data_IF_024818182105
#
_entry.id   IF_024818182105
#
_cell.length_a   1.000
_cell.length_b   1.000
_cell.length_c   1.000
_cell.angle_alpha   90.00
_cell.angle_beta   90.00
_cell.angle_gamma   90.00
#
_symmetry.space_group_name_H-M   'P 1'
#
loop_
_entity.id
_entity.type
_entity.pdbx_description
1 polymer ?
#
# COMPACT_ATOMS: atom_id res chain seq x y z
N UNK A 1 37.83 -4.15 -56.72
CA UNK A 1 37.09 -4.51 -55.57
C UNK A 1 37.51 -3.17 -54.17
N UNK A 2 36.83 -2.38 -53.96
CA UNK A 2 37.47 -1.43 -53.00
C UNK A 2 37.31 -1.97 -51.05
N UNK A 3 37.87 -2.29 -51.39
CA UNK A 3 38.53 -2.52 -49.60
C UNK A 3 37.70 -1.45 -48.46
N UNK A 4 36.93 -1.78 -47.88
CA UNK A 4 36.10 -1.02 -46.82
C UNK A 4 37.08 -1.04 -45.32
N UNK A 5 37.56 0.06 -44.93
CA UNK A 5 38.52 0.15 -43.93
C UNK A 5 37.17 -0.12 -42.91
N UNK A 6 37.57 -1.25 -42.27
CA UNK A 6 36.97 -2.15 -40.88
C UNK A 6 37.84 -1.02 -39.78
N UNK A 7 37.34 -0.15 -39.31
CA UNK A 7 37.52 0.42 -38.10
C UNK A 7 37.47 -0.54 -36.90
N UNK A 8 37.95 -1.32 -36.37
CA UNK A 8 38.07 -1.86 -35.03
C UNK A 8 38.34 -0.82 -33.90
N UNK A 9 37.31 -1.09 -32.52
CA UNK A 9 37.02 -0.62 -31.92
C UNK A 9 38.45 -0.87 -31.02
N UNK A 10 39.39 -0.14 -30.12
CA UNK A 10 40.24 0.10 -29.49
C UNK A 10 40.09 -0.64 -27.86
N UNK A 11 40.64 -1.76 -27.56
CA UNK A 11 40.57 -1.92 -26.25
C UNK A 11 40.72 -0.83 -24.81
N UNK A 12 41.37 0.19 -25.63
CA UNK A 12 41.18 1.30 -24.40
C UNK A 12 40.32 1.95 -24.65
N UNK A 13 39.56 2.45 -25.83
CA UNK A 13 38.34 2.81 -25.69
C UNK A 13 36.93 2.22 -24.89
N UNK A 14 37.49 0.96 -25.18
CA UNK A 14 36.40 -0.24 -23.93
C UNK A 14 36.38 0.24 -22.69
N UNK A 15 37.80 0.45 -22.32
CA UNK A 15 38.19 -0.22 -20.82
C UNK A 15 37.83 1.90 -19.98
N UNK A 16 37.98 2.36 -20.87
CA UNK A 16 37.30 4.11 -20.77
C UNK A 16 35.98 4.18 -20.36
N UNK A 17 35.50 3.52 -20.81
CA UNK A 17 33.77 3.90 -21.04
C UNK A 17 33.58 2.70 -19.59
N UNK A 18 34.02 1.81 -19.65
CA UNK A 18 33.58 0.73 -18.21
C UNK A 18 34.16 1.27 -17.03
N UNK A 19 34.74 2.21 -17.35
CA UNK A 19 35.55 2.86 -16.02
C UNK A 19 34.79 4.00 -15.79
N UNK A 20 34.10 4.57 -16.48
CA UNK A 20 32.74 5.93 -16.83
C UNK A 20 31.91 5.58 -15.97
N UNK A 21 31.32 4.10 -16.82
CA UNK A 21 30.21 3.30 -16.62
C UNK A 21 29.98 2.98 -15.01
N UNK A 22 31.23 2.42 -14.79
CA UNK A 22 31.46 2.02 -12.94
C UNK A 22 30.98 3.18 -12.26
N UNK A 23 32.07 3.87 -12.73
CA UNK A 23 31.44 5.15 -11.65
C UNK A 23 30.30 5.96 -11.67
N UNK A 24 29.14 5.84 -12.32
CA UNK A 24 28.17 6.17 -12.67
C UNK A 24 27.28 5.19 -11.95
N UNK A 25 27.12 3.72 -11.87
CA UNK A 25 26.42 2.88 -11.94
C UNK A 25 26.15 2.92 -9.83
N UNK A 26 27.81 3.07 -9.58
CA UNK A 26 28.52 3.06 -7.86
C UNK A 26 26.96 4.59 -7.23
N UNK A 27 27.28 5.15 -7.87
CA UNK A 27 26.18 6.49 -7.58
C UNK A 27 24.82 6.36 -7.36
N UNK A 28 24.29 6.03 -9.26
CA UNK A 28 23.00 5.94 -9.23
C UNK A 28 22.52 4.40 -8.74
N UNK A 29 22.75 3.20 -8.23
CA UNK A 29 22.26 2.33 -7.86
C UNK A 29 21.52 2.41 -6.46
N UNK A 30 22.22 2.95 -5.26
CA UNK A 30 22.04 3.44 -3.96
C UNK A 30 20.50 4.11 -3.99
N UNK A 31 20.65 5.71 -4.73
CA UNK A 31 19.63 6.91 -5.05
C UNK A 31 18.65 6.05 -5.74
N UNK A 32 18.38 5.24 -6.43
CA UNK A 32 17.33 4.20 -7.15
C UNK A 32 17.25 3.41 -6.01
N UNK A 33 17.53 2.79 -5.11
CA UNK A 33 16.73 1.95 -4.37
C UNK A 33 16.02 3.06 -3.50
N UNK A 34 16.15 4.42 -3.21
CA UNK A 34 15.73 5.04 -2.22
C UNK A 34 14.65 5.48 -2.73
N UNK A 35 14.67 6.02 -4.20
CA UNK A 35 13.62 6.44 -4.69
C UNK A 35 12.55 5.55 -4.82
N UNK A 36 12.90 4.13 -5.11
CA UNK A 36 12.05 3.03 -5.18
C UNK A 36 11.03 3.06 -3.92
N UNK A 37 12.18 2.71 -2.82
CA UNK A 37 11.69 2.89 -1.07
C UNK A 37 10.41 4.22 -1.32
N UNK A 38 10.77 5.12 -1.27
CA UNK A 38 9.70 6.21 -1.16
C UNK A 38 8.63 6.22 -2.30
N UNK A 39 8.58 5.47 -3.52
CA UNK A 39 7.56 5.34 -4.45
C UNK A 39 6.84 4.39 -4.07
N UNK A 40 7.46 3.15 -2.92
CA UNK A 40 6.68 2.41 -2.15
C UNK A 40 5.63 2.91 -1.27
N UNK A 41 5.82 3.78 -0.34
CA UNK A 41 5.52 4.32 0.94
C UNK A 41 3.96 4.99 0.37
N UNK A 42 4.61 5.73 -0.33
CA UNK A 42 3.63 6.95 -1.43
C UNK A 42 2.82 6.42 -1.51
N UNK A 43 2.65 5.28 -2.39
CA UNK A 43 1.50 4.03 -2.68
C UNK A 43 0.85 3.77 -1.59
N UNK A 44 1.41 3.13 -0.58
CA UNK A 44 1.01 2.41 0.84
C UNK A 44 0.37 3.18 1.52
N UNK A 45 0.71 4.92 1.63
CA UNK A 45 -0.33 5.69 2.11
C UNK A 45 -1.65 6.18 1.68
N UNK A 46 -1.70 6.09 0.06
CA UNK A 46 -2.53 6.36 -0.75
C UNK A 46 -3.83 5.23 -1.23
N UNK A 47 -3.25 4.12 -0.95
CA UNK A 47 -4.09 3.01 -0.27
C UNK A 47 -4.29 2.83 0.80
N UNK A 48 -4.07 3.04 2.05
CA UNK A 48 -4.26 3.35 2.72
C UNK A 48 -5.69 4.33 3.46
N UNK A 49 -5.29 5.53 2.93
CA UNK A 49 -6.38 6.61 2.76
C UNK A 49 -7.74 6.04 2.12
N UNK A 50 -7.52 5.50 0.92
CA UNK A 50 -8.58 4.41 0.06
C UNK A 50 -8.74 3.39 1.25
N UNK A 51 -8.56 2.79 2.01
CA UNK A 51 -9.15 1.97 3.32
C UNK A 51 -10.06 2.82 4.21
N UNK A 52 -9.39 3.81 4.31
CA UNK A 52 -9.83 5.03 5.87
C UNK A 52 -11.17 5.78 5.13
N UNK A 53 -10.97 5.83 3.96
CA UNK A 53 -12.46 6.38 3.60
C UNK A 53 -13.37 5.35 3.59
N UNK A 54 -13.50 4.32 3.29
CA UNK A 54 -14.22 2.86 2.50
C UNK A 54 -14.67 2.62 4.28
N UNK A 55 -13.98 2.51 5.07
CA UNK A 55 -14.22 2.52 6.58
C UNK A 55 -15.52 3.81 7.30
N UNK A 56 -14.65 4.88 6.46
CA UNK A 56 -15.87 6.07 7.07
C UNK A 56 -17.25 5.76 5.97
N UNK A 57 -17.54 5.36 5.14
CA UNK A 57 -18.46 5.24 4.10
C UNK A 57 -19.54 4.33 5.05
N UNK A 58 -18.69 2.94 5.02
CA UNK A 58 -18.93 1.99 6.06
C UNK A 58 -19.96 2.31 7.20
N UNK A 59 -19.31 3.13 8.58
CA UNK A 59 -19.88 4.05 9.66
C UNK A 59 -21.04 5.06 9.32
N UNK A 60 -21.20 5.36 8.09
CA UNK A 60 -22.16 6.32 7.77
C UNK A 60 -23.37 5.50 7.23
N UNK A 61 -23.09 4.10 6.53
CA UNK A 61 -24.29 2.90 6.45
C UNK A 61 -24.63 2.69 7.80
N UNK A 62 -23.36 2.20 8.17
CA UNK A 62 -24.03 0.62 9.47
C UNK A 62 -23.70 1.45 10.62
N UNK A 63 -23.67 2.47 11.11
CA UNK A 63 -23.92 3.46 11.93
C UNK A 63 -22.76 3.40 13.15
N UNK A 64 -21.82 2.60 12.71
CA UNK A 64 -20.94 2.74 13.56
C UNK A 64 -19.36 1.07 12.76
N UNK A 65 -18.36 1.53 13.06
CA UNK A 65 -17.01 1.14 12.27
C UNK A 65 -17.19 -0.77 12.63
N UNK A 66 -16.91 -1.53 11.35
CA UNK A 66 -16.85 -2.61 11.39
C UNK A 66 -16.13 -3.72 12.47
N UNK A 67 -17.17 -4.41 13.62
CA UNK A 67 -16.11 -5.08 14.27
C UNK A 67 -16.52 -4.61 15.48
N UNK A 68 -16.82 -3.39 15.84
CA UNK A 68 -16.88 -2.64 16.65
C UNK A 68 -18.74 -3.34 17.30
N UNK A 69 -19.07 -2.63 18.49
CA UNK A 69 -20.13 -4.12 19.30
C UNK A 69 -21.65 -3.59 18.53
N UNK A 70 -21.73 -2.01 18.38
CA UNK A 70 -22.93 -1.50 18.01
C UNK A 70 -23.39 -1.70 16.47
N UNK A 71 -21.94 -2.40 15.48
CA UNK A 71 -22.35 -2.74 13.94
C UNK A 71 -23.75 -3.32 13.95
N UNK A 72 -24.32 -2.58 13.27
CA UNK A 72 -25.73 -3.46 13.09
C UNK A 72 -25.57 -3.98 11.77
N UNK A 73 -24.91 -3.81 10.46
CA UNK A 73 -24.58 -4.35 9.11
C UNK A 73 -24.11 -6.24 9.67
N UNK A 74 -23.12 -5.89 10.73
CA UNK A 74 -22.49 -7.16 11.04
C UNK A 74 -21.76 -7.19 11.96
N UNK A 75 -22.37 -7.73 13.07
CA UNK A 75 -21.84 -7.23 14.62
C UNK A 75 -20.76 -8.41 14.95
N UNK A 76 -20.03 -7.63 15.51
CA UNK A 76 -18.33 -8.69 15.23
C UNK A 76 -17.84 -9.04 14.19
N UNK A 77 -18.12 -8.43 13.03
CA UNK A 77 -17.58 -9.02 11.38
C UNK A 77 -16.23 -7.95 11.47
N UNK A 78 -15.00 -8.45 11.35
CA UNK A 78 -13.80 -7.69 11.17
C UNK A 78 -13.52 -7.60 9.92
N UNK A 79 -13.00 -6.21 9.81
CA UNK A 79 -12.06 -5.85 8.22
C UNK A 79 -11.23 -7.23 8.06
N UNK A 80 -10.70 -7.11 6.67
CA UNK A 80 -11.15 -6.77 5.52
C UNK A 80 -12.50 -7.30 5.05
N UNK A 81 -12.33 -8.70 5.56
CA UNK A 81 -14.26 -9.19 5.13
C UNK A 81 -15.71 -8.46 5.18
N UNK A 82 -16.14 -7.61 6.10
CA UNK A 82 -16.60 -6.80 6.30
C UNK A 82 -16.67 -5.88 4.96
N UNK A 83 -15.80 -5.60 4.67
CA UNK A 83 -15.46 -4.61 3.55
C UNK A 83 -15.75 -4.84 2.09
N UNK A 84 -15.72 -6.19 1.72
CA UNK A 84 -15.68 -6.92 0.68
C UNK A 84 -17.08 -7.53 0.22
N UNK A 85 -17.58 -7.32 1.42
CA UNK A 85 -19.46 -7.70 1.42
C UNK A 85 -20.10 -7.08 1.60
N UNK A 86 -21.38 -7.09 0.32
CA UNK A 86 -22.56 -6.43 0.05
C UNK A 86 -22.77 -6.35 1.60
N UNK A 87 -23.39 -5.81 2.32
CA UNK A 87 -24.24 -5.32 3.39
C UNK A 87 -25.57 -5.11 3.73
N UNK A 88 -26.44 -5.36 4.58
CA UNK A 88 -27.96 -4.72 4.58
C UNK A 88 -27.88 -3.78 5.78
N UNK A 89 -27.85 -2.61 6.19
CA UNK A 89 -28.58 -2.01 7.57
C UNK A 89 -29.56 -2.37 8.06
N UNK A 90 -30.46 -3.66 8.83
CA UNK A 90 -31.53 -4.40 9.11
C UNK A 90 -32.96 -3.14 9.72
N UNK A 91 -31.93 -1.54 10.05
CA UNK A 91 -32.78 -0.44 10.42
C UNK A 91 -33.58 -0.13 9.09
N UNK A 92 -32.83 0.41 8.84
CA UNK A 92 -33.45 0.95 7.10
C UNK A 92 -33.29 0.12 5.72
N UNK A 93 -33.39 -0.92 5.87
CA UNK A 93 -33.70 -1.95 4.93
C UNK A 93 -32.61 -2.14 3.60
N UNK A 94 -31.35 -0.99 3.49
CA UNK A 94 -30.92 -0.62 2.66
C UNK A 94 -29.50 -1.38 2.55
N UNK A 95 -29.14 -1.52 0.93
CA UNK A 95 -28.20 -2.54 0.98
C UNK A 95 -26.88 -1.02 1.23
N UNK A 96 -26.12 -1.81 2.12
CA UNK A 96 -24.65 -0.96 1.85
C UNK A 96 -23.27 -2.01 1.35
N UNK A 97 -22.69 -1.10 0.89
CA UNK A 97 -21.24 -1.73 0.41
C UNK A 97 -21.17 -2.36 -0.91
N UNK A 98 -20.81 -3.67 -1.66
CA UNK A 98 -19.70 -3.68 -0.84
C UNK A 98 -18.56 -2.22 -1.08
N UNK A 99 -17.52 -2.06 -0.46
CA UNK A 99 -16.95 -0.99 -0.22
C UNK A 99 -15.83 -1.25 -1.29
N UNK A 100 -15.19 -2.32 -1.07
CA UNK A 100 -14.15 -2.56 -2.09
C UNK A 100 -14.59 -4.35 -3.02
N UNK A 101 -14.23 -4.23 -4.24
CA UNK A 101 -13.87 -5.61 -4.84
C UNK A 101 -13.05 -6.82 -5.13
N UNK A 102 -12.12 -5.54 -4.28
CA UNK A 102 -10.72 -6.05 -3.93
C UNK A 102 -10.18 -5.22 -3.57
N UNK A 103 -9.33 -6.00 -2.34
CA UNK A 103 -8.48 -4.90 -1.35
C UNK A 103 -7.34 -4.54 -2.29
N UNK A 104 -6.63 -3.43 -1.97
CA UNK A 104 -5.40 -3.17 -2.51
C UNK A 104 -4.34 -3.88 -2.35
N UNK A 105 -3.44 -4.52 -3.38
CA UNK A 105 -2.39 -5.32 -3.27
C UNK A 105 -1.51 -4.23 -2.39
N UNK A 106 -0.45 -4.60 -1.85
CA UNK A 106 0.50 -3.74 -1.22
C UNK A 106 1.64 -4.07 -2.22
N UNK A 107 2.77 -2.64 -1.52
CA UNK A 107 3.83 -2.54 -2.04
C UNK A 107 5.08 -3.98 -2.54
N UNK A 108 5.59 -4.34 -3.86
CA UNK A 108 6.10 -5.33 -3.83
C UNK A 108 7.76 -5.41 -2.48
N UNK A 109 7.86 -6.50 -2.05
CA UNK A 109 8.48 -6.58 -0.63
C UNK A 109 8.23 -6.37 0.71
N UNK A 110 7.00 -6.08 0.79
CA UNK A 110 5.92 -5.62 1.85
C UNK A 110 5.37 -6.80 2.48
N UNK A 111 5.81 -7.58 3.45
CA UNK A 111 5.87 -9.28 3.87
C UNK A 111 3.92 -9.19 4.68
N UNK A 112 3.33 -7.98 4.80
CA UNK A 112 2.09 -8.37 4.96
C UNK A 112 1.27 -7.36 4.18
N UNK A 113 -0.20 -7.56 4.14
CA UNK A 113 -1.17 -7.17 3.75
C UNK A 113 -1.84 -5.84 4.78
N UNK A 114 -2.42 -4.73 4.07
CA UNK A 114 -2.94 -3.89 4.90
C UNK A 114 -3.68 -4.77 6.43
N UNK A 115 -3.52 -4.14 7.52
CA UNK A 115 -3.92 -4.34 8.55
C UNK A 115 -4.87 -3.23 9.54
N UNK A 116 -6.30 -3.84 9.55
CA UNK A 116 -6.84 -3.07 9.81
C UNK A 116 -7.56 -3.15 11.44
N UNK A 117 -7.49 -2.23 12.40
CA UNK A 117 -7.66 -2.03 13.72
C UNK A 117 -8.46 -1.22 13.98
N UNK A 118 -9.86 -1.58 14.36
CA UNK A 118 -11.03 -1.05 14.91
C UNK A 118 -10.95 -1.41 16.47
N UNK A 119 -11.12 -0.49 17.55
CA UNK A 119 -10.71 -0.86 18.88
C UNK A 119 -12.35 -1.76 19.41
N UNK A 120 -12.13 -2.94 19.32
CA UNK A 120 -13.58 -3.51 19.88
C UNK A 120 -13.22 -3.03 21.60
N UNK A 121 -14.52 -2.49 22.36
CA UNK A 121 -14.67 -2.61 23.74
C UNK A 121 -13.96 -1.76 24.70
N UNK A 122 -14.13 -0.43 24.67
CA UNK A 122 -13.28 0.28 25.57
C UNK A 122 -12.48 1.57 24.98
N UNK A 123 -12.20 1.73 23.84
CA UNK A 123 -11.76 2.94 23.07
C UNK A 123 -12.98 3.94 22.53
N UNK A 124 -12.66 4.71 22.15
CA UNK A 124 -13.94 5.84 21.88
C UNK A 124 -14.56 5.18 20.37
N UNK A 125 -15.37 5.00 20.44
CA UNK A 125 -16.25 4.33 19.27
C UNK A 125 -15.98 5.35 17.97
N UNK A 126 -16.15 4.73 17.01
CA UNK A 126 -15.75 5.40 16.08
C UNK A 126 -14.04 5.76 15.64
N UNK A 127 -13.53 5.30 15.91
CA UNK A 127 -11.48 5.57 16.00
C UNK A 127 -11.03 4.14 15.48
N UNK A 128 -10.53 4.27 14.36
CA UNK A 128 -9.50 2.80 13.91
C UNK A 128 -8.11 3.63 13.28
N UNK A 129 -7.19 2.50 12.97
CA UNK A 129 -5.91 2.32 12.49
C UNK A 129 -5.79 1.52 11.80
N UNK A 130 -5.15 1.73 10.48
CA UNK A 130 -4.93 1.58 9.15
C UNK A 130 -3.47 1.30 9.02
N UNK A 131 -2.88 -0.19 8.84
CA UNK A 131 -1.32 0.07 9.13
C UNK A 131 -0.73 -0.82 8.17
N UNK A 132 -0.45 -0.57 7.28
CA UNK A 132 0.42 -1.39 6.04
C UNK A 132 2.12 -1.61 6.91
N UNK A 133 1.89 -2.98 6.92
CA UNK A 133 3.01 -3.74 8.12
C UNK A 133 4.78 -3.54 7.41
N UNK A 134 5.63 -3.03 7.91
CA UNK A 134 6.94 -2.63 7.35
C UNK A 134 7.32 -3.55 6.12
N UNK A 135 8.44 -3.27 5.42
CA UNK A 135 8.69 -3.59 3.99
C UNK A 135 9.77 -4.80 5.12
N UNK A 136 9.80 -5.94 4.25
CA UNK A 136 10.82 -7.39 4.67
C UNK A 136 12.35 -6.94 4.99
N UNK A 137 12.64 -5.65 4.33
CA UNK A 137 13.85 -5.41 3.67
C UNK A 137 14.70 -4.20 4.75
N UNK A 138 14.15 -3.85 6.35
CA UNK A 138 14.82 -2.84 6.69
C UNK A 138 14.60 -1.59 6.53
N UNK A 139 13.50 -1.36 5.90
CA UNK A 139 13.39 0.23 5.52
C UNK A 139 12.09 0.61 6.91
N UNK A 140 12.57 1.40 7.38
CA UNK A 140 11.73 1.97 8.36
C UNK A 140 10.42 2.81 7.46
N UNK A 141 9.92 2.98 6.54
CA UNK A 141 9.15 3.14 5.91
C UNK A 141 7.38 3.06 5.86
N UNK A 142 7.27 2.18 7.11
CA UNK A 142 5.95 1.65 6.99
C UNK A 142 4.79 2.73 7.14
N UNK A 143 3.74 2.67 6.52
CA UNK A 143 2.38 3.56 6.30
C UNK A 143 1.50 3.29 7.62
N UNK A 144 1.08 4.46 8.21
CA UNK A 144 -0.15 4.03 9.26
C UNK A 144 -0.70 5.42 8.84
N UNK A 145 -1.95 5.20 9.12
CA UNK A 145 -3.24 5.92 9.68
C UNK A 145 -4.19 5.80 10.49
N UNK A 146 -4.32 6.62 11.06
CA UNK A 146 -4.80 6.84 12.69
C UNK A 146 -5.71 7.78 12.23
N UNK A 147 -7.35 6.86 12.69
CA UNK A 147 -8.37 8.42 12.92
C UNK A 147 -8.02 9.62 13.87
N UNK A 148 -8.77 11.08 13.89
CA UNK A 148 -8.77 11.47 15.16
C UNK A 148 -9.70 11.21 16.34
#
# INVERSE_FOLDING_TARGET
MRIRKQGGFTLIELMIVVAIIGILAAIAVPLYQNIQARARTARATADIRTIASALVDYAVGCEDLPGEIGDVCNPGGAPPGSLLALQNNPVTGQPVGPFFSRFPAPPPGWGVAYTIITPSGGAPAGTFQVIAGPPTNGDNGGAQLTSP
#
